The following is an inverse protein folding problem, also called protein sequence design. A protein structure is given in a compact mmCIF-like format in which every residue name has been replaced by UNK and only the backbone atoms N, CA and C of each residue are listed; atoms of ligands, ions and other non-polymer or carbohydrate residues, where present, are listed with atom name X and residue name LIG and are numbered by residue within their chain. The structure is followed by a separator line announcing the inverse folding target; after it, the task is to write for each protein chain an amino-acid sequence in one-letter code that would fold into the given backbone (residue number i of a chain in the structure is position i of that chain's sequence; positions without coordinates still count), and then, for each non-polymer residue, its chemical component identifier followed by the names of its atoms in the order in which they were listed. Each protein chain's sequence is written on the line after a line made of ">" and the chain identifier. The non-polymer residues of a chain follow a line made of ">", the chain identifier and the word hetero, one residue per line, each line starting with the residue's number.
data_IF_597589667394
#
_entry.id   IF_597589667394
#
_cell.length_a   1.000
_cell.length_b   1.000
_cell.length_c   1.000
_cell.angle_alpha   90.00
_cell.angle_beta   90.00
_cell.angle_gamma   90.00
#
_symmetry.space_group_name_H-M   'P 1'
#
loop_
_entity.id
_entity.type
_entity.pdbx_description
1 polymer ?
#
# COMPACT_ATOMS: atom_id res chain seq x y z
N UNK A 1 8.53 -11.89 -7.41
CA UNK A 1 8.23 -11.58 -6.33
C UNK A 1 6.77 -11.27 -6.11
N UNK A 2 6.52 -12.05 -5.01
CA UNK A 2 5.19 -11.78 -4.14
C UNK A 2 5.02 -11.02 -3.08
N UNK A 3 4.57 -9.44 -3.03
CA UNK A 3 4.57 -8.58 -2.32
C UNK A 3 3.02 -8.12 -1.34
N UNK A 4 3.04 -8.34 -0.04
CA UNK A 4 1.45 -7.50 0.25
C UNK A 4 1.87 -5.54 1.08
N UNK A 5 1.28 -5.69 0.86
CA UNK A 5 1.21 -3.91 1.31
C UNK A 5 0.02 -3.28 2.35
N UNK A 6 0.12 -2.80 3.40
CA UNK A 6 -1.01 -2.19 4.10
C UNK A 6 -0.52 -1.12 4.87
N UNK A 7 -0.94 0.15 5.28
CA UNK A 7 -0.45 0.94 6.05
C UNK A 7 -1.63 1.24 7.11
N UNK A 8 -1.25 2.97 7.60
CA UNK A 8 -2.56 3.53 8.01
C UNK A 8 -3.27 4.42 7.37
N UNK A 9 -4.08 5.56 7.35
CA UNK A 9 -4.82 6.43 6.87
C UNK A 9 -3.22 7.40 6.15
N UNK A 10 -2.61 7.77 7.37
CA UNK A 10 -1.50 8.54 7.10
C UNK A 10 -0.44 8.21 5.41
N UNK A 11 -0.36 6.73 5.55
CA UNK A 11 0.79 5.57 4.71
C UNK A 11 0.02 5.51 3.34
N UNK A 12 -1.04 6.05 2.99
CA UNK A 12 -2.05 5.87 1.71
C UNK A 12 -0.93 6.43 0.43
N UNK A 13 -0.81 7.53 0.98
CA UNK A 13 -0.06 8.34 -0.59
C UNK A 13 1.41 7.48 -0.87
N UNK A 14 1.73 7.27 0.48
CA UNK A 14 3.23 6.84 -0.08
C UNK A 14 3.33 5.39 -0.08
N UNK A 15 2.17 4.57 0.10
CA UNK A 15 2.19 2.92 -0.47
C UNK A 15 1.79 2.96 -1.64
N UNK A 16 0.91 4.04 -2.32
CA UNK A 16 0.70 3.48 -3.67
C UNK A 16 1.43 4.35 -4.66
N UNK A 17 2.33 4.89 -4.09
CA UNK A 17 3.64 5.60 -4.96
C UNK A 17 4.67 4.31 -4.58
N UNK A 18 5.16 3.47 -3.85
CA UNK A 18 5.44 2.60 -3.78
C UNK A 18 5.08 1.32 -4.55
N UNK A 19 4.11 1.43 -4.52
CA UNK A 19 2.92 0.20 -5.38
C UNK A 19 3.51 0.02 -7.22
N UNK A 20 3.46 1.42 -7.54
CA UNK A 20 3.96 1.79 -8.79
C UNK A 20 5.16 1.59 -8.91
N UNK A 21 6.23 1.60 -8.01
CA UNK A 21 7.48 1.26 -8.54
C UNK A 21 7.97 -0.24 -8.25
N UNK A 22 7.20 -0.55 -7.84
CA UNK A 22 7.18 -2.44 -8.13
C UNK A 22 6.59 -2.97 -8.58
N UNK A 23 5.24 -2.50 -9.24
CA UNK A 23 5.04 -3.15 -10.60
C UNK A 23 5.78 -2.43 -11.33
N UNK A 24 6.01 -1.38 -12.07
CA UNK A 24 7.07 -0.95 -13.09
C UNK A 24 7.90 -2.01 -13.09
N UNK A 25 8.83 -3.08 -11.53
CA UNK A 25 9.39 -3.48 -11.83
C UNK A 25 8.94 -4.98 -11.97
N UNK A 26 7.66 -5.16 -12.52
CA UNK A 26 7.25 -6.82 -12.58
C UNK A 26 6.85 -7.42 -11.38
N UNK A 27 6.48 -6.91 -10.12
CA UNK A 27 6.37 -7.39 -8.96
C UNK A 27 5.12 -7.54 -8.96
N UNK A 28 4.26 -8.94 -8.18
CA UNK A 28 3.08 -9.13 -7.85
C UNK A 28 2.71 -8.63 -6.65
N UNK A 29 1.79 -7.69 -6.21
CA UNK A 29 1.24 -6.81 -5.48
C UNK A 29 0.01 -7.05 -4.92
N UNK A 30 -0.32 -7.45 -3.30
CA UNK A 30 -1.72 -7.05 -3.06
C UNK A 30 -1.90 -6.44 -1.78
N UNK A 31 -3.10 -5.37 -1.67
CA UNK A 31 -3.29 -4.14 -0.47
C UNK A 31 -3.93 -4.69 0.10
N UNK A 32 -3.57 -4.91 1.19
CA UNK A 32 -4.90 -4.89 2.36
C UNK A 32 -5.12 -3.77 2.89
N UNK A 33 -5.10 -2.48 2.13
CA UNK A 33 -5.59 -1.19 2.85
C UNK A 33 -4.86 -0.23 3.99
N UNK A 34 -5.31 0.68 4.68
CA UNK A 34 -6.64 1.26 4.08
C UNK A 34 -6.85 2.03 2.23
N UNK A 35 -7.81 1.73 2.33
CA UNK A 35 -8.56 2.70 0.66
C UNK A 35 -8.64 3.83 0.75
N UNK A 36 -8.99 4.24 1.95
CA UNK A 36 -9.35 5.70 2.35
C UNK A 36 -8.72 6.41 3.63
N UNK A 37 -8.72 8.43 3.19
CA UNK A 37 -8.12 8.60 4.68
C UNK A 37 -8.86 8.50 5.93
N UNK A 38 -9.95 8.02 5.56
CA UNK A 38 -10.57 7.99 6.77
C UNK A 38 -9.70 7.21 8.28
N UNK A 39 -9.49 8.53 8.99
CA UNK A 39 -8.68 7.84 10.38
C UNK A 39 -9.01 6.19 10.54
N UNK A 40 -8.00 4.99 10.63
CA UNK A 40 -7.76 3.92 11.11
C UNK A 40 -6.51 4.00 11.83
N UNK A 41 -6.34 2.91 12.93
CA UNK A 41 -5.93 2.71 14.21
C UNK A 41 -4.58 1.64 13.29
N UNK A 42 -3.48 1.39 13.22
CA UNK A 42 -2.66 0.44 13.36
C UNK A 42 -2.35 -0.35 14.45
N UNK A 43 -2.10 -1.18 15.01
CA UNK A 43 -1.69 -1.86 15.81
C UNK A 43 -0.82 -1.28 16.82
#
# INVERSE_FOLDING_TARGET
>A
MNVVMASDHRGIALKTKIMGIFETNGWQLSDLGPETEESVDYP
#
